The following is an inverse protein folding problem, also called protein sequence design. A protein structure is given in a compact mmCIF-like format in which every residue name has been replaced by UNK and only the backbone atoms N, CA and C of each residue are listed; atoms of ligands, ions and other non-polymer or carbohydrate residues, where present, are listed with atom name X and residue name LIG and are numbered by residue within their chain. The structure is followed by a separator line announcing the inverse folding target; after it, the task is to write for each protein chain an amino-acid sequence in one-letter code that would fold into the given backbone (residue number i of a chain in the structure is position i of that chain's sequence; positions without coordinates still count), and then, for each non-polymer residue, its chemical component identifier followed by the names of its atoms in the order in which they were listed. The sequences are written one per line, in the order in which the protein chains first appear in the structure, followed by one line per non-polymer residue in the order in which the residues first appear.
data_IF_358923143319
#
_entry.id   IF_358923143319
#
_cell.length_a   1.000
_cell.length_b   1.000
_cell.length_c   1.000
_cell.angle_alpha   90.00
_cell.angle_beta   90.00
_cell.angle_gamma   90.00
#
_symmetry.space_group_name_H-M   'P 1'
#
loop_
_entity.id
_entity.type
_entity.pdbx_description
1 polymer ?
#
# COMPACT_ATOMS: atom_id res chain seq x y z
N UNK A 1 -30.60 -2.45 8.36
CA UNK A 1 -30.77 -3.27 9.48
C UNK A 1 -30.01 -4.85 9.40
N UNK A 2 -29.31 -5.19 9.50
CA UNK A 2 -28.47 -7.04 10.05
C UNK A 2 -29.26 -6.96 10.78
N UNK A 3 -30.22 -7.85 10.89
CA UNK A 3 -31.00 -8.75 12.18
C UNK A 3 -29.72 -9.73 12.36
N UNK A 4 -29.22 -9.08 13.64
CA UNK A 4 -28.05 -10.03 13.94
C UNK A 4 -28.13 -11.42 14.56
N UNK A 5 -29.01 -12.40 13.62
CA UNK A 5 -28.85 -13.89 13.85
C UNK A 5 -27.12 -14.31 13.71
N UNK A 6 -26.91 -14.85 15.03
CA UNK A 6 -25.85 -15.26 15.17
C UNK A 6 -25.44 -16.37 14.04
N UNK A 7 -24.54 -16.52 13.06
CA UNK A 7 -24.34 -17.26 12.20
C UNK A 7 -24.23 -18.71 12.37
N UNK A 8 -24.52 -19.81 11.46
CA UNK A 8 -25.47 -21.10 11.60
C UNK A 8 -24.29 -21.35 12.20
N UNK A 9 -23.77 -22.64 12.99
CA UNK A 9 -22.69 -23.37 13.52
C UNK A 9 -21.57 -24.21 12.78
N UNK A 10 -22.27 -24.84 11.28
CA UNK A 10 -21.82 -25.42 10.05
C UNK A 10 -20.72 -24.06 9.68
N UNK A 11 -21.50 -23.28 9.42
CA UNK A 11 -20.91 -22.23 8.76
C UNK A 11 -19.35 -21.45 9.33
N UNK A 12 -19.61 -21.29 10.84
CA UNK A 12 -18.62 -20.86 12.00
C UNK A 12 -17.52 -22.07 11.73
N UNK A 13 -18.19 -23.47 11.78
CA UNK A 13 -16.84 -24.58 11.25
C UNK A 13 -16.19 -24.12 9.75
N UNK A 14 -16.88 -24.00 9.12
CA UNK A 14 -15.91 -23.94 7.71
C UNK A 14 -15.35 -22.74 7.74
N UNK A 15 -15.52 -21.13 8.65
CA UNK A 15 -14.47 -20.43 8.40
C UNK A 15 -13.46 -20.57 9.43
N UNK A 16 -13.68 -21.52 10.41
CA UNK A 16 -12.58 -22.12 11.38
C UNK A 16 -11.50 -22.73 10.54
N UNK A 17 -12.10 -23.67 9.71
CA UNK A 17 -11.22 -24.75 9.07
C UNK A 17 -10.43 -23.79 7.64
N UNK A 18 -10.98 -22.87 7.03
CA UNK A 18 -10.27 -22.20 6.16
C UNK A 18 -9.10 -21.11 7.28
N UNK A 19 -9.43 -20.39 8.57
CA UNK A 19 -8.89 -20.13 9.08
C UNK A 19 -7.47 -20.98 9.61
N UNK A 20 -7.34 -22.10 9.81
CA UNK A 20 -6.93 -23.26 10.02
C UNK A 20 -5.52 -23.64 8.81
N UNK A 21 -6.26 -23.93 7.93
CA UNK A 21 -6.09 -24.34 6.73
C UNK A 21 -4.60 -22.96 6.33
N UNK A 22 -4.87 -21.39 6.25
CA UNK A 22 -4.14 -20.45 5.86
C UNK A 22 -3.40 -20.19 7.12
N UNK A 23 -3.60 -20.48 8.30
CA UNK A 23 -2.49 -20.13 9.86
C UNK A 23 -1.32 -21.47 9.62
N UNK A 24 -1.96 -21.97 9.92
CA UNK A 24 -1.29 -23.49 10.14
C UNK A 24 0.31 -23.45 9.71
N UNK A 25 0.67 -23.02 8.28
CA UNK A 25 1.63 -23.19 7.93
C UNK A 25 2.69 -22.09 8.03
N UNK A 26 1.92 -20.85 8.47
CA UNK A 26 2.78 -20.19 9.06
C UNK A 26 3.26 -19.77 10.33
N UNK A 27 2.20 -20.55 11.10
CA UNK A 27 2.62 -20.78 12.62
C UNK A 27 3.49 -22.00 11.99
N UNK A 28 3.55 -23.18 11.59
CA UNK A 28 4.53 -24.19 11.47
C UNK A 28 5.80 -23.31 11.55
N UNK A 29 6.13 -22.79 10.32
CA UNK A 29 7.41 -21.51 9.49
C UNK A 29 7.75 -21.02 11.00
N UNK A 30 7.25 -20.28 11.87
CA UNK A 30 7.80 -19.27 12.59
C UNK A 30 7.81 -20.33 13.91
N UNK A 31 7.44 -21.31 14.23
CA UNK A 31 7.64 -22.64 15.51
C UNK A 31 8.88 -23.49 14.90
N UNK A 32 9.29 -23.53 13.77
CA UNK A 32 10.34 -24.20 13.05
C UNK A 32 11.64 -22.89 12.65
N UNK A 33 11.74 -21.66 13.12
CA UNK A 33 12.55 -20.64 13.06
C UNK A 33 13.64 -20.65 14.13
N UNK A 34 12.93 -21.54 15.28
CA UNK A 34 13.31 -21.64 16.55
C UNK A 34 13.91 -23.03 16.40
N UNK A 35 14.29 -23.60 15.60
CA UNK A 35 14.61 -25.32 15.63
C UNK A 35 16.05 -25.43 15.66
N UNK A 36 16.66 -26.43 16.22
CA UNK A 36 18.53 -26.24 16.39
C UNK A 36 18.61 -27.08 15.31
N UNK A 37 18.19 -27.74 14.79
CA UNK A 37 18.83 -28.95 13.91
C UNK A 37 18.83 -28.00 12.33
N UNK A 38 19.61 -28.38 11.47
CA UNK A 38 20.19 -28.03 9.96
C UNK A 38 18.83 -28.43 9.36
N UNK A 39 18.23 -29.64 9.55
CA UNK A 39 17.18 -30.10 8.91
C UNK A 39 16.14 -29.61 9.23
N UNK A 40 15.14 -28.98 7.93
CA UNK A 40 14.07 -28.28 8.34
C UNK A 40 12.64 -29.30 8.83
N UNK A 41 13.02 -30.52 7.97
CA UNK A 41 11.64 -31.78 9.20
C UNK A 41 11.82 -32.10 10.21
N UNK A 42 13.43 -31.85 10.79
CA UNK A 42 13.67 -32.90 12.33
C UNK A 42 13.60 -31.92 12.98
N UNK A 43 12.64 -31.36 14.43
CA UNK A 43 13.31 -31.11 15.71
C UNK A 43 13.80 -31.80 16.43
N UNK A 44 15.51 -30.67 16.10
CA UNK A 44 16.46 -30.72 17.33
C UNK A 44 16.47 -29.83 18.22
N UNK A 45 15.40 -29.62 19.07
CA UNK A 45 15.29 -28.94 20.46
C UNK A 45 15.33 -27.15 20.00
N UNK A 46 14.87 -26.53 21.21
CA UNK A 46 15.21 -24.53 21.02
C UNK A 46 16.05 -23.81 20.62
N UNK A 47 16.31 -23.41 19.81
CA UNK A 47 17.62 -22.67 19.44
C UNK A 47 17.32 -21.02 18.91
N UNK A 48 17.98 -20.20 19.18
CA UNK A 48 17.83 -19.13 18.49
C UNK A 48 18.87 -18.31 17.09
N UNK A 49 19.46 -19.11 17.10
CA UNK A 49 21.27 -19.22 16.21
C UNK A 49 21.19 -18.80 15.12
N UNK A 50 19.66 -19.00 14.25
CA UNK A 50 19.15 -18.79 13.07
C UNK A 50 19.04 -17.18 13.30
N UNK A 51 18.77 -16.82 14.66
CA UNK A 51 18.72 -15.20 14.15
C UNK A 51 19.39 -14.40 13.90
N UNK A 52 20.89 -15.04 15.27
CA UNK A 52 21.96 -14.42 14.89
C UNK A 52 22.82 -14.42 13.58
N UNK A 53 22.97 -15.42 13.08
CA UNK A 53 22.99 -15.68 11.58
C UNK A 53 22.66 -14.85 10.76
N UNK A 54 21.28 -14.37 10.70
CA UNK A 54 20.76 -13.67 10.34
C UNK A 54 21.15 -12.07 9.82
N UNK A 55 21.58 -11.81 10.69
CA UNK A 55 22.22 -10.71 11.67
C UNK A 55 23.65 -10.10 10.89
N UNK A 56 24.38 -11.52 11.39
CA UNK A 56 25.49 -11.34 10.57
C UNK A 56 25.75 -11.97 8.82
N UNK A 57 24.34 -12.05 8.30
CA UNK A 57 24.37 -12.11 6.43
C UNK A 57 24.01 -10.77 6.06
N UNK A 58 25.50 -10.58 5.59
CA UNK A 58 25.64 -9.08 4.98
C UNK A 58 24.35 -9.31 3.12
N UNK A 59 24.12 -10.25 2.14
CA UNK A 59 23.75 -10.26 1.73
C UNK A 59 21.70 -10.38 2.31
N UNK A 60 21.47 -10.66 3.24
CA UNK A 60 20.30 -10.86 3.70
C UNK A 60 20.21 -9.06 4.18
N UNK A 61 20.90 -8.90 4.81
CA UNK A 61 20.89 -7.11 5.46
C UNK A 61 21.00 -6.28 3.96
N UNK A 62 21.25 -6.51 3.13
CA UNK A 62 21.38 -5.73 2.28
C UNK A 62 19.82 -5.87 1.51
N UNK A 63 19.77 -7.22 0.76
CA UNK A 63 18.37 -7.41 0.37
C UNK A 63 17.00 -6.55 1.23
N UNK A 64 16.92 -6.96 2.70
CA UNK A 64 16.13 -5.83 3.37
C UNK A 64 16.16 -4.37 3.09
N UNK A 65 17.29 -4.12 3.43
CA UNK A 65 17.73 -2.41 3.58
C UNK A 65 17.22 -1.76 1.99
N UNK A 66 17.14 -2.77 0.99
CA UNK A 66 17.14 -2.26 -0.36
C UNK A 66 15.67 -2.95 -0.48
N UNK A 67 15.09 -3.46 -0.09
CA UNK A 67 13.46 -3.48 -0.51
C UNK A 67 13.27 -2.46 0.29
N UNK A 68 12.97 -2.18 1.69
CA UNK A 68 12.95 -1.34 2.39
C UNK A 68 12.95 0.00 1.28
N UNK A 69 14.01 0.49 1.29
CA UNK A 69 14.07 2.06 0.63
C UNK A 69 13.19 1.76 -0.96
N UNK A 70 13.42 0.87 -1.89
CA UNK A 70 12.64 0.82 -2.81
C UNK A 70 11.13 0.98 -2.83
N UNK A 71 10.34 0.46 -1.38
CA UNK A 71 8.95 0.14 -0.67
C UNK A 71 8.85 1.67 -0.44
N UNK A 72 9.23 2.16 0.12
CA UNK A 72 9.06 3.58 0.97
C UNK A 72 9.24 5.10 -0.16
N UNK A 73 9.89 4.75 -0.95
CA UNK A 73 10.40 5.89 -2.40
C UNK A 73 9.03 5.75 -3.29
N UNK A 74 9.11 3.98 -3.55
CA UNK A 74 7.30 3.57 -4.34
C UNK A 74 6.17 4.58 -3.84
N UNK A 75 6.23 4.11 -2.63
CA UNK A 75 4.71 4.20 -1.61
C UNK A 75 4.59 5.63 -1.94
N UNK A 76 5.33 6.83 -1.56
CA UNK A 76 5.93 8.28 -1.80
C UNK A 76 5.19 8.38 -3.26
N UNK A 77 6.12 8.13 -4.16
CA UNK A 77 5.88 8.71 -5.34
C UNK A 77 4.48 7.87 -6.14
N UNK A 78 3.93 6.60 -5.55
CA UNK A 78 2.82 6.21 -6.31
C UNK A 78 1.31 7.27 -5.38
N UNK A 79 1.42 7.55 -3.94
CA UNK A 79 0.53 8.17 -3.14
C UNK A 79 0.80 9.55 -4.39
N UNK A 80 1.69 10.39 -4.70
CA UNK A 80 1.55 11.73 -5.29
C UNK A 80 1.21 11.83 -6.81
N UNK A 81 1.40 10.58 -7.58
CA UNK A 81 0.79 10.14 -8.99
C UNK A 81 -0.21 9.97 -9.11
N UNK A 82 -0.18 8.78 -8.23
CA UNK A 82 -1.88 8.64 -7.49
C UNK A 82 -2.93 9.51 -7.48
N UNK A 83 -2.50 9.95 -6.42
CA UNK A 83 -3.79 11.16 -6.10
C UNK A 83 -4.03 12.12 -7.22
N UNK A 84 -2.79 12.66 -7.46
CA UNK A 84 -3.25 13.60 -8.80
C UNK A 84 -4.05 12.18 -10.16
N UNK A 85 -3.59 11.71 -10.42
CA UNK A 85 -4.52 10.50 -11.31
C UNK A 85 -5.63 10.22 -11.11
N UNK A 86 -6.19 10.16 -9.52
CA UNK A 86 -7.31 9.85 -8.79
C UNK A 86 -8.43 11.02 -8.88
N UNK A 87 -7.56 12.29 -8.59
CA UNK A 87 -8.10 13.83 -8.52
C UNK A 87 -9.19 13.65 -9.87
N UNK A 88 -8.18 13.61 -10.91
CA UNK A 88 -8.33 14.19 -12.38
C UNK A 88 -9.40 12.86 -12.99
N UNK A 89 -9.32 11.85 -12.92
CA UNK A 89 -10.22 11.44 -13.17
C UNK A 89 -11.73 11.25 -12.51
N UNK A 90 -11.83 11.55 -11.10
CA UNK A 90 -13.00 11.91 -10.36
C UNK A 90 -13.46 13.80 -10.54
N UNK A 91 -12.64 14.65 -11.01
CA UNK A 91 -13.17 15.95 -10.93
C UNK A 91 -13.53 16.64 -12.39
N UNK A 92 -12.53 16.06 -13.22
CA UNK A 92 -12.39 17.13 -14.68
C UNK A 92 -13.39 16.42 -15.51
N UNK A 93 -13.87 15.22 -15.60
CA UNK A 93 -15.66 14.59 -15.83
C UNK A 93 -14.96 13.90 -17.27
N UNK A 94 -15.42 14.35 -18.61
CA UNK A 94 -15.06 13.78 -19.80
C UNK A 94 -14.66 15.08 -20.15
N UNK A 95 -13.07 14.58 -20.41
CA UNK A 95 -12.43 15.10 -21.16
C UNK A 95 -11.94 14.45 -22.31
N UNK A 96 -11.25 15.48 -23.74
CA UNK A 96 -11.30 14.84 -24.96
C UNK A 96 -9.53 13.97 -23.79
N UNK A 97 -9.60 12.07 -24.56
CA UNK A 97 -8.93 11.15 -24.42
C UNK A 97 -8.99 10.42 -23.04
N UNK A 98 -10.15 10.92 -21.83
CA UNK A 98 -10.39 10.53 -20.48
C UNK A 98 -10.43 8.86 -20.57
N UNK A 99 -11.14 8.40 -21.42
CA UNK A 99 -11.17 7.04 -21.66
C UNK A 99 -9.64 6.52 -21.88
N UNK A 100 -8.70 6.82 -22.72
CA UNK A 100 -7.54 6.52 -22.82
C UNK A 100 -6.47 6.62 -22.01
N UNK A 101 -6.85 7.77 -20.71
CA UNK A 101 -6.11 7.90 -19.67
C UNK A 101 -6.58 7.15 -18.38
N UNK A 102 -7.92 6.93 -18.65
CA UNK A 102 -8.16 6.04 -17.41
C UNK A 102 -7.98 4.38 -17.06
N UNK A 103 -7.82 3.89 -18.71
CA UNK A 103 -7.12 2.75 -19.89
C UNK A 103 -5.95 2.69 -19.08
N UNK A 104 -5.04 3.71 -19.11
CA UNK A 104 -3.60 3.64 -19.30
C UNK A 104 -3.24 3.65 -17.83
N UNK A 105 -3.96 4.29 -16.81
CA UNK A 105 -3.97 4.04 -15.78
C UNK A 105 -3.86 2.75 -15.05
N UNK A 106 -5.31 2.07 -15.31
CA UNK A 106 -5.45 0.91 -14.67
C UNK A 106 -4.81 -0.57 -15.38
N UNK A 107 -4.62 -0.27 -16.60
CA UNK A 107 -3.80 -1.50 -17.46
C UNK A 107 -2.58 -1.98 -16.23
N UNK A 108 -1.97 -1.37 -15.64
CA UNK A 108 -0.77 -2.16 -14.74
C UNK A 108 -1.43 -3.21 -14.14
N UNK A 109 -2.79 -2.76 -13.43
CA UNK A 109 -3.41 -3.70 -12.42
C UNK A 109 -4.08 -4.70 -13.05
N UNK A 110 -4.20 -5.09 -14.31
CA UNK A 110 -5.12 -5.71 -14.97
C UNK A 110 -4.44 -7.01 -16.07
N UNK A 111 -2.87 -6.32 -16.50
CA UNK A 111 -1.87 -7.15 -17.09
C UNK A 111 -1.59 -7.92 -16.08
N UNK A 112 -0.80 -9.09 -16.71
CA UNK A 112 -0.14 -10.45 -16.19
C UNK A 112 1.34 -9.44 -15.53
N UNK A 113 2.17 -9.43 -14.84
CA UNK A 113 2.88 -9.46 -14.12
C UNK A 113 4.33 -9.28 -14.73
N UNK A 114 4.10 -10.81 -15.18
CA UNK A 114 5.50 -10.84 -16.19
C UNK A 114 5.47 -10.10 -17.45
N UNK A 115 4.41 -9.91 -18.22
CA UNK A 115 4.05 -9.03 -19.38
C UNK A 115 4.48 -7.65 -19.38
N UNK A 116 4.18 -6.85 -18.05
CA UNK A 116 4.57 -5.90 -17.50
C UNK A 116 6.20 -5.61 -16.82
N UNK A 117 6.56 -6.70 -16.22
CA UNK A 117 7.59 -6.51 -15.76
C UNK A 117 9.11 -7.00 -17.48
N UNK A 118 8.59 -7.75 -18.48
CA UNK A 118 9.50 -7.99 -19.33
C UNK A 118 9.22 -6.77 -20.11
N UNK A 119 7.72 -6.28 -20.51
CA UNK A 119 7.62 -4.66 -21.65
C UNK A 119 8.49 -3.54 -20.73
N UNK A 120 8.54 -3.68 -19.42
CA UNK A 120 9.72 -2.50 -18.95
C UNK A 120 11.04 -3.08 -19.12
N UNK A 121 11.64 -4.03 -18.61
CA UNK A 121 12.97 -4.94 -19.07
C UNK A 121 13.54 -4.44 -20.42
N UNK A 122 12.43 -4.63 -21.81
CA UNK A 122 12.81 -4.04 -23.01
C UNK A 122 12.42 -2.71 -23.11
N UNK A 123 12.09 -1.97 -22.39
CA UNK A 123 11.98 -0.44 -22.36
C UNK A 123 13.19 0.07 -21.90
N UNK A 124 13.63 0.18 -20.68
CA UNK A 124 14.91 0.47 -19.87
C UNK A 124 16.38 -0.40 -20.89
N UNK A 125 16.04 -1.43 -21.73
CA UNK A 125 17.20 -2.04 -22.46
C UNK A 125 17.31 -0.65 -23.34
N UNK A 126 15.95 -0.39 -24.41
CA UNK A 126 16.09 0.56 -25.51
C UNK A 126 16.43 1.99 -25.10
N UNK A 127 16.22 2.34 -23.54
CA UNK A 127 16.33 3.64 -23.12
C UNK A 127 18.03 3.80 -23.51
N UNK A 128 18.68 2.73 -22.74
CA UNK A 128 19.80 2.57 -22.62
C UNK A 128 20.68 2.58 -24.07
N UNK A 129 20.25 2.02 -24.81
CA UNK A 129 20.96 1.90 -25.89
C UNK A 129 20.85 3.41 -27.21
N UNK A 130 19.16 4.07 -26.33
CA UNK A 130 19.48 5.17 -27.32
C UNK A 130 19.87 6.24 -26.76
N UNK A 131 19.39 6.33 -25.33
CA UNK A 131 19.82 7.77 -24.86
C UNK A 131 21.19 7.38 -23.39
N UNK A 132 21.60 6.12 -23.68
CA UNK A 132 22.69 5.92 -22.61
C UNK A 132 22.16 5.66 -21.06
N UNK A 133 20.97 5.86 -20.78
CA UNK A 133 20.34 5.73 -19.71
C UNK A 133 19.07 4.70 -19.68
N UNK A 134 18.59 4.06 -18.56
CA UNK A 134 19.62 4.28 -17.32
C UNK A 134 21.03 3.29 -17.52
N UNK A 135 22.45 3.81 -17.09
CA UNK A 135 23.62 3.37 -17.46
C UNK A 135 23.53 1.53 -17.19
N UNK A 136 22.73 1.48 -15.54
CA UNK A 136 23.13 -0.15 -15.38
C UNK A 136 21.13 -0.32 -14.49
N UNK A 137 21.02 -1.52 -14.63
CA UNK A 137 19.65 -1.83 -14.22
C UNK A 137 19.60 -2.25 -12.47
N UNK A 138 18.69 -1.44 -11.48
CA UNK A 138 19.10 -1.51 -10.20
C UNK A 138 17.72 -0.89 -9.59
N UNK A 139 18.19 -0.26 -8.36
CA UNK A 139 17.16 0.83 -7.43
C UNK A 139 16.00 1.17 -8.60
N UNK A 140 16.33 2.07 -9.26
CA UNK A 140 15.96 3.47 -10.36
C UNK A 140 14.74 2.58 -11.34
N UNK A 141 15.27 1.08 -11.72
CA UNK A 141 14.37 0.66 -12.69
C UNK A 141 13.53 -0.02 -11.71
N UNK A 142 13.92 -0.73 -10.86
CA UNK A 142 13.04 -1.70 -9.95
C UNK A 142 11.83 -0.57 -9.69
N UNK A 143 12.45 0.87 -9.04
CA UNK A 143 11.44 1.38 -8.43
C UNK A 143 10.74 2.56 -9.41
N UNK A 144 10.85 2.42 -10.44
CA UNK A 144 9.82 2.74 -11.91
C UNK A 144 9.06 2.13 -11.92
N UNK A 145 9.25 0.64 -11.99
CA UNK A 145 8.13 -0.53 -12.00
C UNK A 145 7.51 -0.45 -11.05
N UNK A 146 7.47 -0.62 -9.76
CA UNK A 146 7.01 -0.76 -9.03
C UNK A 146 6.03 0.73 -8.62
N UNK A 147 6.42 1.66 -9.05
CA UNK A 147 5.43 3.28 -8.78
C UNK A 147 4.98 2.99 -9.58
N UNK A 148 5.06 2.61 -11.01
CA UNK A 148 3.90 2.03 -12.05
C UNK A 148 2.63 1.11 -12.04
N UNK A 149 2.72 0.26 -11.30
CA UNK A 149 1.87 -0.76 -10.27
C UNK A 149 1.46 0.03 -9.56
N UNK A 150 2.18 0.67 -8.28
CA UNK A 150 1.18 0.95 -7.48
C UNK A 150 0.58 2.89 -7.03
N UNK A 151 0.69 2.94 -8.46
CA UNK A 151 0.40 4.79 -8.61
C UNK A 151 -1.37 4.00 -9.39
N UNK A 152 -1.11 3.22 -10.22
CA UNK A 152 -2.50 2.47 -10.46
C UNK A 152 -3.36 2.34 -9.19
N UNK A 153 -3.14 1.46 -8.05
CA UNK A 153 -3.65 0.97 -7.12
C UNK A 153 -4.42 2.07 -6.34
N UNK A 154 -2.89 2.96 -6.30
CA UNK A 154 -3.66 4.62 -5.40
C UNK A 154 -4.89 5.23 -6.19
N UNK A 155 -4.49 5.20 -7.46
CA UNK A 155 -5.09 6.83 -8.55
C UNK A 155 -6.98 5.87 -8.22
N UNK A 156 -6.80 4.23 -8.35
CA UNK A 156 -8.71 4.06 -7.87
C UNK A 156 -8.38 4.16 -6.40
N UNK A 157 -8.50 3.88 -5.43
CA UNK A 157 -8.60 4.32 -4.12
C UNK A 157 -9.07 5.61 -3.61
N UNK A 158 -8.13 6.52 -4.37
CA UNK A 158 -8.07 8.04 -4.09
C UNK A 158 -9.74 8.53 -4.92
N UNK A 159 -9.58 8.16 -6.22
CA UNK A 159 -10.89 7.86 -6.92
C UNK A 159 -12.29 7.69 -6.38
N UNK A 160 -12.08 6.31 -5.81
CA UNK A 160 -13.12 5.77 -5.35
C UNK A 160 -13.70 7.12 -4.05
N UNK A 161 -12.84 7.25 -3.03
CA UNK A 161 -13.37 8.08 -2.21
C UNK A 161 -13.62 9.61 -2.81
N UNK A 162 -12.96 10.41 -3.96
CA UNK A 162 -13.20 11.31 -4.25
C UNK A 162 -14.99 11.33 -5.14
N UNK A 163 -14.92 10.53 -5.52
CA UNK A 163 -16.68 9.95 -6.11
C UNK A 163 -17.79 10.11 -4.92
N UNK A 164 -17.07 9.71 -3.76
CA UNK A 164 -18.35 10.11 -2.63
C UNK A 164 -18.75 11.15 -1.88
N UNK A 165 -17.42 12.18 -2.05
CA UNK A 165 -17.39 13.52 -1.46
C UNK A 165 -18.12 14.04 -2.78
N UNK A 166 -19.06 14.84 -1.61
CA UNK A 166 -20.17 16.29 -2.76
C UNK A 166 -19.20 16.98 -3.15
N UNK A 167 -19.78 17.51 -4.15
CA UNK A 167 -19.08 18.45 -5.09
C UNK A 167 -18.99 19.85 -4.60
N UNK A 168 -20.63 20.07 -3.79
CA UNK A 168 -20.80 21.08 -3.50
C UNK A 168 -20.05 21.91 -1.86
N UNK A 169 -18.99 20.97 -1.81
CA UNK A 169 -17.57 21.58 -1.15
C UNK A 169 -17.13 22.66 -1.22
N UNK A 170 -16.64 21.91 -3.02
CA UNK A 170 -15.64 22.61 -3.53
C UNK A 170 -16.58 24.11 -4.33
N UNK A 171 -17.44 23.42 -4.85
CA UNK A 171 -18.09 24.56 -5.27
C UNK A 171 -18.50 25.80 -4.24
N UNK A 172 -19.08 25.94 -3.37
CA UNK A 172 -19.67 26.40 -2.49
C UNK A 172 -17.91 27.57 -1.89
N UNK A 173 -16.95 27.08 -1.52
CA UNK A 173 -15.40 27.47 -1.43
C UNK A 173 -15.17 28.00 -3.16
N UNK A 174 -15.46 28.00 -4.38
CA UNK A 174 -14.93 28.70 -5.18
C UNK A 174 -15.95 29.87 -5.30
N UNK A 175 -17.24 30.09 -4.73
CA UNK A 175 -18.68 31.02 -4.65
C UNK A 175 -18.05 32.09 -3.51
N UNK A 176 -16.94 31.73 -2.60
CA UNK A 176 -16.15 32.74 -1.52
C UNK A 176 -15.09 33.17 -2.18
N UNK A 177 -14.82 33.22 -3.56
CA UNK A 177 -13.40 33.31 -4.25
C UNK A 177 -12.24 32.18 -4.03
N UNK A 178 -12.22 31.47 -3.48
CA UNK A 178 -11.17 30.49 -2.90
C UNK A 178 -10.94 29.91 -4.57
N UNK A 179 -9.54 29.88 -4.57
CA UNK A 179 -8.43 29.47 -5.88
C UNK A 179 -8.77 27.96 -5.89
N UNK A 180 -8.33 27.47 -7.44
CA UNK A 180 -8.59 25.61 -7.39
C UNK A 180 -8.00 25.33 -6.35
N UNK A 181 -6.56 25.74 -6.59
CA UNK A 181 -5.00 24.65 -5.49
C UNK A 181 -5.96 24.94 -4.42
N UNK A 182 -6.13 26.10 -3.67
CA UNK A 182 -6.14 26.50 -2.44
C UNK A 182 -7.78 25.50 -1.99
N UNK A 183 -8.32 25.48 -2.54
CA UNK A 183 -9.72 24.27 -2.55
C UNK A 183 -8.92 22.77 -2.54
N UNK A 184 -8.00 22.50 -3.32
CA UNK A 184 -7.44 21.00 -3.23
C UNK A 184 -6.42 20.56 -2.27
N UNK A 185 -5.66 21.83 -1.39
CA UNK A 185 -4.71 21.37 -0.33
C UNK A 185 -5.51 21.81 0.76
N UNK A 186 -6.35 22.65 0.77
CA UNK A 186 -7.34 22.74 2.12
C UNK A 186 -8.61 21.83 2.15
N UNK A 187 -9.28 21.71 1.25
CA UNK A 187 -10.17 20.91 1.36
C UNK A 187 -10.51 19.69 0.92
N UNK A 188 -9.97 19.50 -0.37
CA UNK A 188 -9.98 18.10 -1.07
C UNK A 188 -9.38 17.19 0.02
N UNK A 189 -7.79 17.43 -0.70
CA UNK A 189 -6.63 16.62 0.28
C UNK A 189 -6.94 16.13 1.45
N UNK A 190 -7.24 17.18 2.43
CA UNK A 190 -8.00 16.63 3.78
C UNK A 190 -8.67 15.43 3.90
N UNK A 191 -9.86 15.79 3.29
CA UNK A 191 -10.95 14.67 3.10
C UNK A 191 -10.80 13.45 2.18
N UNK A 192 -9.99 13.57 1.20
CA UNK A 192 -9.52 11.98 1.27
C UNK A 192 -7.90 11.48 1.51
N UNK A 193 -7.86 12.15 2.53
CA UNK A 193 -6.63 12.25 3.96
C UNK A 193 -5.91 10.33 4.25
N UNK A 194 -7.51 9.72 4.48
CA UNK A 194 -7.90 8.82 5.14
C UNK A 194 -7.19 7.41 3.48
N UNK A 195 -7.74 7.54 2.67
CA UNK A 195 -7.57 7.42 1.17
C UNK A 195 -6.11 6.96 0.56
N UNK A 196 -5.55 8.28 0.51
CA UNK A 196 -4.50 8.43 0.64
C UNK A 196 -3.23 7.96 1.64
N UNK A 197 -3.78 7.45 2.88
CA UNK A 197 -3.01 7.00 3.99
C UNK A 197 -3.05 4.98 3.41
N UNK A 198 -4.26 4.89 3.32
CA UNK A 198 -4.44 3.73 2.80
C UNK A 198 -3.67 2.82 1.32
N UNK A 199 -3.55 4.34 0.05
CA UNK A 199 -3.20 4.11 -0.60
C UNK A 199 -1.70 3.76 -0.34
N UNK A 200 -0.72 4.43 0.45
CA UNK A 200 0.18 4.31 0.96
C UNK A 200 0.80 2.95 1.59
N UNK A 201 -0.18 2.83 2.60
CA UNK A 201 0.09 1.50 3.06
C UNK A 201 0.16 0.07 2.36
N UNK A 202 -1.22 0.22 1.20
CA UNK A 202 -1.13 -0.86 0.29
C UNK A 202 0.15 -0.84 -0.80
N UNK A 203 0.50 0.70 -1.11
CA UNK A 203 1.65 0.73 -2.10
C UNK A 203 2.90 0.11 -1.50
N UNK A 204 3.34 0.17 0.01
CA UNK A 204 4.29 -0.61 0.49
C UNK A 204 4.43 -1.90 0.44
N UNK A 205 3.12 -2.78 1.21
CA UNK A 205 2.27 -4.23 0.92
C UNK A 205 3.20 -4.74 -0.49
N UNK A 206 2.27 -4.06 -1.42
CA UNK A 206 2.95 -4.29 -2.98
C UNK A 206 3.99 -4.36 -3.17
N UNK A 207 4.75 -3.67 -2.90
CA UNK A 207 6.14 -3.41 -2.88
C UNK A 207 7.17 -4.08 -2.64
N UNK A 208 6.77 -4.88 -1.27
CA UNK A 208 7.55 -5.63 -0.07
C UNK A 208 7.28 -6.94 -0.50
N UNK A 209 6.06 -7.40 -1.55
CA UNK A 209 5.96 -8.58 -1.96
C UNK A 209 5.88 -9.15 -3.29
N UNK A 210 6.60 -8.05 -4.29
CA UNK A 210 6.62 -7.77 -5.65
C UNK A 210 8.48 -8.60 -5.15
N UNK A 211 7.94 -9.90 -6.89
CA UNK A 211 8.97 -10.93 -6.62
C UNK A 211 9.46 -10.55 -8.48
N UNK A 212 8.30 -10.63 -9.48
CA UNK A 212 8.38 -10.77 -10.86
C UNK A 212 9.06 -9.65 -11.02
N UNK A 213 8.22 -8.71 -11.03
CA UNK A 213 8.81 -7.01 -11.77
C UNK A 213 10.05 -6.99 -11.31
N UNK A 214 10.75 -6.76 -10.12
CA UNK A 214 11.64 -7.08 -9.44
C UNK A 214 13.08 -7.34 -10.00
N UNK A 215 12.45 -8.89 -10.55
CA UNK A 215 13.36 -9.89 -10.88
C UNK A 215 14.01 -9.40 -12.39
N UNK A 216 12.70 -9.12 -13.09
CA UNK A 216 13.33 -8.55 -14.78
C UNK A 216 13.83 -7.11 -14.48
N UNK A 217 13.73 -6.03 -13.41
CA UNK A 217 13.98 -4.82 -13.40
C UNK A 217 15.83 -4.72 -12.73
N UNK A 218 15.95 -6.15 -11.79
CA UNK A 218 16.96 -5.78 -11.33
C UNK A 218 18.49 -5.83 -12.28
N UNK A 219 19.42 -5.53 -11.66
CA UNK A 219 20.74 -5.82 -12.02
C UNK A 219 21.66 -6.29 -11.01
N UNK A 220 23.23 -6.26 -11.17
CA UNK A 220 24.00 -6.69 -10.33
C UNK A 220 23.93 -5.72 -9.13
N UNK A 221 24.25 -6.00 -7.79
CA UNK A 221 24.09 -5.99 -6.62
C UNK A 221 22.43 -4.96 -6.21
N UNK A 222 21.52 -5.92 -7.00
CA UNK A 222 20.18 -5.03 -6.67
C UNK A 222 19.34 -6.20 -6.41
N UNK A 223 19.40 -6.78 -5.56
CA UNK A 223 18.76 -8.00 -5.37
C UNK A 223 17.88 -7.74 -4.32
N UNK A 224 16.61 -7.84 -4.33
CA UNK A 224 15.25 -7.66 -3.54
C UNK A 224 15.38 -8.88 -2.52
N UNK A 225 14.45 -8.77 -1.29
CA UNK A 225 14.22 -9.24 0.02
C UNK A 225 13.26 -10.91 -0.98
N UNK A 226 12.42 -10.69 -1.44
CA UNK A 226 11.37 -11.33 -2.17
C UNK A 226 12.64 -12.55 -2.93
N UNK A 227 13.38 -11.93 -3.84
CA UNK A 227 14.28 -12.59 -4.91
C UNK A 227 15.31 -13.18 -3.89
N UNK A 228 15.63 -12.73 -2.69
CA UNK A 228 16.88 -13.76 -1.82
C UNK A 228 16.09 -14.90 -0.94
N UNK A 229 14.79 -14.84 -0.58
CA UNK A 229 13.89 -16.00 -0.65
C UNK A 229 13.58 -16.81 -1.19
N UNK A 230 13.36 -16.47 -2.16
CA UNK A 230 13.15 -17.49 -3.47
C UNK A 230 14.03 -18.07 -4.45
N UNK A 231 15.25 -17.69 -4.17
CA UNK A 231 16.33 -18.42 -4.31
C UNK A 231 16.60 -19.41 -3.58
N UNK A 232 17.11 -19.35 -2.10
CA UNK A 232 17.29 -20.02 -1.19
C UNK A 232 16.17 -21.23 -0.99
N UNK A 233 15.09 -21.13 -1.55
CA UNK A 233 13.89 -21.67 -1.12
C UNK A 233 13.90 -23.01 -2.13
N UNK A 234 14.62 -22.05 -3.32
CA UNK A 234 14.76 -23.20 -4.82
C UNK A 234 15.74 -23.76 -4.49
N UNK A 235 17.14 -23.41 -3.91
CA UNK A 235 18.47 -23.76 -3.79
C UNK A 235 18.18 -25.14 -2.61
N UNK A 236 17.08 -25.04 -1.95
CA UNK A 236 17.02 -26.40 -0.96
C UNK A 236 17.23 -25.09 0.80
N UNK A 237 15.93 -25.79 1.13
CA UNK A 237 14.91 -25.29 2.76
C UNK A 237 16.04 -25.31 3.37
N UNK A 238 16.17 -24.10 4.11
CA UNK A 238 17.52 -24.03 4.96
C UNK A 238 16.70 -22.87 6.11
N UNK A 239 16.91 -23.93 7.71
CA UNK A 239 16.44 -22.97 8.51
C UNK A 239 16.35 -21.45 8.53
N UNK A 240 17.70 -21.27 8.60
CA UNK A 240 18.05 -19.49 8.29
C UNK A 240 16.60 -18.95 7.74
N UNK A 241 15.89 -19.60 6.67
CA UNK A 241 14.68 -19.12 6.00
C UNK A 241 13.31 -19.01 6.74
N UNK A 242 13.73 -19.94 7.53
CA UNK A 242 12.28 -19.74 8.29
C UNK A 242 12.85 -18.79 9.61
N UNK A 243 13.29 -18.23 10.12
CA UNK A 243 13.35 -17.25 10.82
C UNK A 243 13.38 -16.07 9.97
N UNK A 244 13.81 -15.92 8.78
CA UNK A 244 14.10 -14.61 8.10
C UNK A 244 12.79 -14.67 8.22
N UNK A 245 11.63 -15.57 7.55
CA UNK A 245 10.09 -15.12 7.04
C UNK A 245 9.29 -15.27 8.59
N UNK A 246 9.75 -15.69 9.59
CA UNK A 246 9.37 -15.09 10.67
C UNK A 246 9.65 -13.94 11.52
N UNK A 247 10.46 -13.41 11.07
CA UNK A 247 10.88 -11.95 10.99
C UNK A 247 10.20 -11.29 10.36
N UNK A 248 9.77 -11.26 8.86
CA UNK A 248 9.04 -10.60 8.09
C UNK A 248 7.39 -10.37 8.42
N UNK A 249 7.27 -11.66 8.75
CA UNK A 249 5.73 -11.65 9.27
C UNK A 249 5.71 -10.62 10.71
N UNK A 250 6.93 -10.81 11.61
CA UNK A 250 6.27 -10.37 12.25
C UNK A 250 6.43 -8.62 12.27
N UNK A 251 7.32 -8.20 11.55
CA UNK A 251 7.76 -7.07 11.19
C UNK A 251 6.61 -6.14 10.39
N UNK A 252 6.06 -7.17 9.42
CA UNK A 252 4.92 -6.39 8.61
C UNK A 252 3.74 -6.68 9.61
N UNK A 253 3.22 -7.46 10.52
CA UNK A 253 2.59 -7.75 11.20
C UNK A 253 2.26 -6.44 12.15
N UNK A 254 3.58 -5.90 12.94
CA UNK A 254 3.57 -4.84 13.55
C UNK A 254 2.96 -3.69 12.94
N UNK A 255 3.55 -3.42 11.91
CA UNK A 255 3.76 -2.52 10.88
C UNK A 255 2.30 -1.68 11.25
N UNK A 256 1.33 -3.27 9.98
CA UNK A 256 0.04 -3.08 10.14
C UNK A 256 -0.69 -2.73 11.31
N UNK A 257 -0.39 -3.04 12.59
CA UNK A 257 -1.21 -3.23 13.62
C UNK A 257 -0.78 -1.85 14.36
N UNK A 258 0.16 -1.07 13.87
CA UNK A 258 0.55 0.62 13.85
C UNK A 258 -0.30 1.41 13.07
N UNK A 259 -0.25 1.07 12.00
CA UNK A 259 -0.96 1.77 11.33
C UNK A 259 -2.47 2.08 10.96
N UNK A 260 -2.95 0.45 11.60
CA UNK A 260 -4.20 0.29 11.97
C UNK A 260 -4.80 1.26 13.12
N UNK A 261 -4.00 1.12 14.41
CA UNK A 261 -4.11 1.88 15.49
C UNK A 261 -3.76 3.55 15.23
N UNK A 262 -2.58 3.96 14.70
CA UNK A 262 -3.03 5.60 14.13
C UNK A 262 -4.13 6.14 13.22
N UNK A 263 -4.54 5.21 12.39
CA UNK A 263 -6.26 5.53 11.63
C UNK A 263 -7.16 5.77 12.54
N UNK A 264 -7.52 4.57 13.31
CA UNK A 264 -8.61 4.57 14.38
C UNK A 264 -8.33 5.64 15.52
N UNK A 265 -7.01 6.34 15.48
CA UNK A 265 -6.97 6.96 16.80
C UNK A 265 -6.77 8.70 15.65
N UNK A 266 -6.99 8.65 14.60
CA UNK A 266 -7.50 10.01 13.82
C UNK A 266 -9.22 9.67 13.26
N UNK A 267 -9.27 8.91 13.44
CA UNK A 267 -11.37 8.82 13.07
C UNK A 267 -11.97 9.46 14.35
N UNK A 268 -11.15 8.40 15.49
CA UNK A 268 -12.19 8.76 17.09
C UNK A 268 -11.39 10.26 17.05
N UNK A 269 -10.80 10.81 17.17
CA UNK A 269 -10.42 12.55 17.50
C UNK A 269 -11.35 13.10 16.65
N UNK A 270 -11.27 12.96 15.00
CA UNK A 270 -12.09 13.56 14.03
C UNK A 270 -14.08 13.29 14.47
N UNK A 271 -14.37 12.33 14.92
CA UNK A 271 -15.82 11.94 15.24
C UNK A 271 -15.67 12.92 16.93
N UNK A 272 -15.11 13.18 17.59
CA UNK A 272 -15.16 13.59 18.58
C UNK A 272 -15.09 14.91 18.37
N UNK A 273 -14.67 15.50 17.59
CA UNK A 273 -14.53 16.74 16.97
C UNK A 273 -15.76 17.58 16.51
N UNK A 274 -16.27 16.35 15.40
CA UNK A 274 -18.03 16.76 14.66
C UNK A 274 -18.79 16.36 16.58
N UNK A 275 -19.08 15.96 17.04
CA UNK A 275 -19.52 15.45 18.17
C UNK A 275 -19.44 16.66 18.74
N UNK A 276 -18.56 17.49 20.02
CA UNK A 276 -18.27 18.41 20.25
C UNK A 276 -18.98 19.96 19.29
N UNK A 277 -18.97 19.95 17.90
CA UNK A 277 -19.25 21.05 16.98
C UNK A 277 -20.84 20.77 17.02
N UNK A 278 -21.43 19.72 17.28
CA UNK A 278 -22.90 19.47 16.80
C UNK A 278 -23.75 20.12 18.42
N UNK A 279 -22.43 19.83 19.61
CA UNK A 279 -23.36 19.90 20.60
C UNK A 279 -22.81 21.53 21.39
N UNK A 280 -21.93 22.60 20.68
CA UNK A 280 -22.37 23.77 20.68
C UNK A 280 -23.60 24.41 20.28
N UNK A 281 -24.36 25.13 21.20
CA UNK A 281 -25.59 25.70 20.97
C UNK A 281 -25.76 27.06 20.28
N UNK A 282 -26.29 27.34 19.00
CA UNK A 282 -26.14 28.15 18.06
C UNK A 282 -25.93 29.56 19.41
N UNK A 283 -25.19 30.43 18.84
CA UNK A 283 -24.82 31.50 19.79
C UNK A 283 -25.93 32.52 19.19
N UNK A 284 -26.26 32.93 20.40
CA UNK A 284 -27.82 33.50 20.24
C UNK A 284 -28.15 35.10 19.72
N UNK A 285 -26.83 34.95 18.38
CA UNK A 285 -26.67 36.48 17.51
C UNK A 285 -26.69 36.30 16.48
N UNK A 286 -27.04 34.72 15.97
CA UNK A 286 -26.94 34.82 14.52
C UNK A 286 -28.59 34.73 13.90
N UNK A 287 -29.67 34.69 14.60
CA UNK A 287 -31.31 34.55 14.72
C UNK A 287 -31.49 36.28 14.46
N UNK A 288 -30.50 37.33 14.21
CA UNK A 288 -31.45 38.86 14.01
C UNK A 288 -31.08 38.86 12.61
N UNK A 289 -30.61 38.67 12.11
CA UNK A 289 -30.58 39.29 10.24
C UNK A 289 -31.06 38.78 9.08
N UNK A 290 -32.24 37.89 9.74
CA UNK A 290 -33.28 37.54 8.42
C UNK A 290 -34.81 37.86 8.19
N UNK A 291 -34.82 38.95 9.32
CA UNK A 291 -36.18 39.70 8.96
C UNK A 291 -36.53 40.92 9.11
N UNK A 292 -35.37 41.61 8.45
CA UNK A 292 -35.02 42.84 8.10
C UNK A 292 -35.60 43.41 6.49
N UNK A 293 -35.79 42.20 5.78
CA UNK A 293 -35.99 42.69 4.19
C UNK A 293 -37.26 42.79 3.44
N UNK A 294 -38.51 42.55 4.05
CA UNK A 294 -39.90 41.90 3.54
C UNK A 294 -40.65 42.97 4.60
N UNK A 295 -40.61 44.29 4.11
CA UNK A 295 -41.34 45.70 4.26
C UNK A 295 -41.17 46.53 2.88
#
# INVERSE_FOLDING_TARGET
MYNGNPLPKSLKGVLLLGFLFLYIPIVSLIIYSFNASKLVTVWGGFSTRWYVSLVQNEQIISAVTLSIKIALSTAVAAVVLGTIAGFVLARFGRFRGSTLFAGMMTAPMVMPEVITGLSMLLLFISMQQFFGQPSERGFFTIWVGHTTLCMAYVAVVVRSRLIEIDKSLEEAAMDLGARPLKIFFLITLPLVSQAIASGFLLSITLSLDDLVTASFLSGPGSTTLPMVIFSKVRLGLNPEINALAAITVLLVGIFVLIANYLMLSAQRTRMKAVAAAMREPAKPGDAGGAVATAS
#
